data_IF_321055211466
#
_entry.id   IF_321055211466
#
_cell.length_a   1.000
_cell.length_b   1.000
_cell.length_c   1.000
_cell.angle_alpha   90.00
_cell.angle_beta   90.00
_cell.angle_gamma   90.00
#
_symmetry.space_group_name_H-M   'P 1'
#
loop_
_entity.id
_entity.type
_entity.pdbx_description
1 polymer ?
#
# COMPACT_ATOMS: atom_id res chain seq x y z
N UNK A 1 -29.18 -7.64 -4.60
CA UNK A 1 -29.23 -9.24 -4.18
C UNK A 1 -28.46 -9.42 -3.05
N UNK A 2 -29.30 -10.76 -2.66
CA UNK A 2 -28.87 -11.00 -1.51
C UNK A 2 -27.16 -11.51 -0.99
N UNK A 3 -26.91 -11.38 -0.08
CA UNK A 3 -25.21 -11.49 0.31
C UNK A 3 -25.58 -12.58 1.37
N UNK A 4 -25.57 -13.83 1.07
CA UNK A 4 -25.43 -15.03 1.91
C UNK A 4 -24.29 -15.48 2.16
N UNK A 5 -23.40 -15.65 3.40
CA UNK A 5 -22.53 -15.86 3.96
C UNK A 5 -22.87 -17.47 4.50
N UNK A 6 -22.23 -18.23 3.68
CA UNK A 6 -22.86 -19.73 3.77
C UNK A 6 -21.62 -20.29 5.08
N UNK A 7 -22.28 -21.43 5.71
CA UNK A 7 -21.92 -22.40 6.54
C UNK A 7 -19.94 -22.39 6.19
N UNK A 8 -19.76 -22.99 4.93
CA UNK A 8 -18.49 -23.11 4.21
C UNK A 8 -17.79 -21.98 4.07
N UNK A 9 -17.91 -20.84 3.67
CA UNK A 9 -17.45 -19.59 4.28
C UNK A 9 -17.04 -19.29 5.08
N UNK A 10 -17.75 -19.46 6.02
CA UNK A 10 -17.48 -19.11 7.26
C UNK A 10 -16.20 -19.96 7.73
N UNK A 11 -16.59 -21.08 7.75
CA UNK A 11 -15.24 -22.16 7.87
C UNK A 11 -14.15 -22.03 7.23
N UNK A 12 -14.41 -21.20 5.80
CA UNK A 12 -12.96 -20.85 5.09
C UNK A 12 -12.12 -19.80 5.35
N UNK A 13 -13.01 -18.67 6.16
CA UNK A 13 -13.14 -17.63 6.80
C UNK A 13 -11.85 -17.95 8.59
N UNK A 14 -12.72 -18.69 9.08
CA UNK A 14 -12.30 -19.05 10.58
C UNK A 14 -10.55 -19.02 10.03
N UNK A 15 -10.49 -20.57 8.95
CA UNK A 15 -9.27 -21.51 8.75
C UNK A 15 -8.02 -20.09 8.41
N UNK A 16 -8.81 -18.94 7.89
CA UNK A 16 -7.94 -17.65 7.38
C UNK A 16 -7.37 -17.03 8.55
N UNK A 17 -7.88 -17.38 9.89
CA UNK A 17 -7.90 -16.09 10.53
C UNK A 17 -8.65 -15.19 10.38
N UNK A 18 -9.36 -14.84 9.57
CA UNK A 18 -10.54 -13.45 9.00
C UNK A 18 -11.50 -13.26 10.00
N UNK A 19 -11.64 -12.59 10.86
CA UNK A 19 -12.63 -11.85 12.38
C UNK A 19 -13.43 -11.09 11.12
N UNK A 20 -12.94 -10.65 10.29
CA UNK A 20 -14.40 -9.63 9.83
C UNK A 20 -15.16 -10.47 8.39
N UNK A 21 -16.21 -10.29 8.48
CA UNK A 21 -16.96 -10.56 7.63
C UNK A 21 -17.43 -10.19 6.45
N UNK A 22 -17.40 -10.79 5.09
CA UNK A 22 -17.49 -10.44 3.86
C UNK A 22 -18.23 -9.27 3.71
N UNK A 23 -17.40 -7.90 3.54
CA UNK A 23 -17.92 -6.77 3.00
C UNK A 23 -19.01 -6.81 1.77
N UNK A 24 -18.53 -7.13 0.82
CA UNK A 24 -19.26 -7.08 -0.61
C UNK A 24 -19.43 -8.77 -1.10
N UNK A 25 -20.41 -8.87 -1.88
CA UNK A 25 -20.93 -9.94 -2.20
C UNK A 25 -20.07 -10.64 -3.55
N UNK A 26 -20.29 -11.83 -3.99
CA UNK A 26 -19.17 -12.01 -5.04
C UNK A 26 -19.26 -10.77 -6.70
N UNK A 27 -20.74 -10.58 -7.01
CA UNK A 27 -20.54 -10.05 -8.22
C UNK A 27 -19.61 -8.40 -8.02
N UNK A 28 -20.21 -8.10 -6.57
CA UNK A 28 -19.68 -6.55 -6.25
C UNK A 28 -18.39 -7.04 -6.41
N UNK A 29 -17.46 -7.81 -5.52
CA UNK A 29 -16.12 -8.03 -5.72
C UNK A 29 -15.65 -8.41 -6.93
N UNK A 30 -16.34 -9.08 -8.31
CA UNK A 30 -15.89 -8.79 -9.18
C UNK A 30 -15.78 -7.53 -10.27
N UNK A 31 -17.04 -6.68 -10.07
CA UNK A 31 -17.28 -5.42 -10.81
C UNK A 31 -16.10 -4.70 -10.39
N UNK A 32 -15.88 -4.59 -8.90
CA UNK A 32 -14.76 -4.07 -8.47
C UNK A 32 -13.01 -4.12 -9.76
N UNK A 33 -12.88 -5.78 -9.47
CA UNK A 33 -12.09 -6.19 -9.92
C UNK A 33 -12.30 -5.84 -11.24
N UNK A 34 -13.02 -5.83 -12.40
CA UNK A 34 -13.25 -5.51 -13.29
C UNK A 34 -13.51 -4.03 -14.02
N UNK A 35 -13.47 -3.27 -12.94
CA UNK A 35 -13.43 -1.75 -12.97
C UNK A 35 -12.24 -0.93 -12.52
N UNK A 36 -10.98 -2.33 -12.62
CA UNK A 36 -9.66 -1.24 -12.32
C UNK A 36 -9.10 -1.70 -10.90
N UNK A 37 -9.67 -3.04 -10.39
CA UNK A 37 -9.05 -3.68 -9.37
C UNK A 37 -7.90 -4.24 -9.03
N UNK A 38 -7.14 -4.22 -10.64
CA UNK A 38 -5.66 -4.25 -10.46
C UNK A 38 -4.72 -3.78 -9.32
N UNK A 39 -4.76 -4.02 -8.19
CA UNK A 39 -3.45 -3.51 -7.19
C UNK A 39 -1.85 -3.97 -7.73
N UNK A 40 -1.59 -2.69 -8.14
CA UNK A 40 -0.28 -3.36 -8.09
C UNK A 40 0.42 -2.13 -9.43
N UNK A 41 0.54 -0.95 -8.42
CA UNK A 41 1.77 0.16 -9.02
C UNK A 41 1.15 0.81 -10.12
N UNK A 42 0.69 2.03 -10.05
CA UNK A 42 0.64 3.19 -11.05
C UNK A 42 -0.05 4.29 -10.72
N UNK A 43 0.28 5.67 -10.35
CA UNK A 43 0.01 6.84 -9.78
C UNK A 43 -1.15 6.94 -10.72
N UNK A 44 -2.02 7.98 -10.01
CA UNK A 44 -3.58 7.93 -10.36
C UNK A 44 -4.01 10.05 -9.46
N UNK A 45 -3.15 10.41 -9.36
CA UNK A 45 -3.70 11.30 -8.51
C UNK A 45 -2.94 12.72 -9.20
N UNK A 46 -3.23 13.64 -10.22
CA UNK A 46 -2.22 14.06 -10.53
C UNK A 46 -1.95 15.66 -9.63
N UNK A 47 -1.81 15.21 -9.09
CA UNK A 47 -1.30 16.44 -7.57
C UNK A 47 0.38 16.66 -7.70
N UNK A 48 1.20 16.97 -8.42
CA UNK A 48 2.55 17.10 -8.71
C UNK A 48 2.91 16.91 -7.23
N UNK A 49 3.66 15.92 -6.86
CA UNK A 49 3.83 15.92 -5.92
C UNK A 49 5.40 16.62 -5.67
N UNK A 50 5.29 18.05 -4.60
CA UNK A 50 6.34 18.79 -4.22
C UNK A 50 7.34 17.78 -3.69
N UNK A 51 8.48 17.84 -4.30
CA UNK A 51 9.70 17.31 -3.96
C UNK A 51 10.31 18.01 -3.00
N UNK A 52 10.69 17.27 -1.68
CA UNK A 52 11.56 17.71 -0.57
C UNK A 52 12.80 17.76 -0.81
N UNK A 53 13.43 18.51 -0.64
CA UNK A 53 15.58 18.07 -0.52
C UNK A 53 15.60 17.90 0.90
N UNK A 54 16.35 16.88 1.06
CA UNK A 54 17.32 16.18 2.56
C UNK A 54 18.59 15.56 2.49
N UNK A 55 19.15 15.89 3.65
CA UNK A 55 20.31 14.96 3.08
C UNK A 55 20.21 13.59 3.83
N UNK A 56 20.77 13.16 3.57
CA UNK A 56 20.61 11.63 3.42
C UNK A 56 21.85 11.13 4.67
N UNK A 57 20.89 10.22 5.86
CA UNK A 57 21.23 9.68 6.99
C UNK A 57 22.41 9.01 6.87
N UNK A 58 22.50 8.39 5.64
CA UNK A 58 23.60 7.49 5.51
C UNK A 58 24.71 7.45 4.63
N UNK A 59 25.48 8.53 3.59
CA UNK A 59 25.96 9.20 2.57
C UNK A 59 25.95 10.51 2.61
N UNK A 60 25.33 11.48 3.67
CA UNK A 60 25.59 12.65 3.71
C UNK A 60 25.12 13.71 2.22
N UNK A 61 24.76 12.52 1.34
CA UNK A 61 24.20 13.36 0.06
C UNK A 61 22.55 13.83 -0.45
N UNK A 62 22.70 14.51 -1.10
CA UNK A 62 21.00 14.78 -1.67
C UNK A 62 19.92 13.56 -1.40
N UNK A 63 19.18 14.00 -0.77
CA UNK A 63 18.11 12.84 -0.91
C UNK A 63 16.56 13.77 -1.49
N UNK A 64 15.71 13.46 -2.59
CA UNK A 64 14.48 14.02 -3.06
C UNK A 64 13.34 12.88 -2.68
N UNK A 65 12.69 13.48 -1.60
CA UNK A 65 11.79 12.95 -1.16
C UNK A 65 9.91 13.53 -1.48
N UNK A 66 8.83 12.45 -1.65
CA UNK A 66 7.77 13.20 -1.54
C UNK A 66 7.05 13.52 -0.33
N UNK A 67 7.51 14.00 0.93
CA UNK A 67 7.27 14.56 2.01
C UNK A 67 8.01 15.06 2.92
N UNK A 68 7.41 16.10 2.93
CA UNK A 68 8.63 16.98 4.03
C UNK A 68 8.96 16.32 5.87
N UNK A 69 10.41 16.36 5.35
CA UNK A 69 11.05 15.71 6.00
C UNK A 69 10.86 17.04 7.81
N UNK A 70 10.95 15.65 8.76
CA UNK A 70 10.35 16.04 10.21
C UNK A 70 11.80 15.89 10.65
N UNK A 71 12.63 15.57 10.98
CA UNK A 71 13.71 15.07 11.48
C UNK A 71 13.74 13.96 12.93
N UNK A 72 12.67 13.61 12.92
CA UNK A 72 12.15 12.41 13.62
C UNK A 72 12.72 10.76 13.42
N UNK A 73 12.67 10.86 11.84
CA UNK A 73 13.14 9.37 11.35
C UNK A 73 14.41 10.10 10.14
N UNK A 74 15.06 9.07 9.88
CA UNK A 74 16.37 9.27 8.84
C UNK A 74 15.63 9.03 7.95
N UNK A 75 16.40 10.35 6.54
CA UNK A 75 15.58 10.37 5.62
C UNK A 75 17.37 9.83 4.29
N UNK A 76 16.64 8.91 3.44
CA UNK A 76 17.64 8.05 2.63
C UNK A 76 17.86 8.65 1.17
N UNK A 77 18.93 8.73 0.50
CA UNK A 77 18.84 8.81 -0.94
C UNK A 77 18.00 7.84 -1.73
N UNK A 78 17.94 7.13 -2.98
CA UNK A 78 17.52 6.54 -3.93
C UNK A 78 18.17 5.21 -3.17
N UNK A 79 19.45 5.25 -3.38
CA UNK A 79 20.30 4.16 -3.75
C UNK A 79 20.88 3.85 -2.32
N UNK A 80 21.09 4.48 -1.03
CA UNK A 80 20.90 4.04 0.04
C UNK A 80 19.52 3.03 0.37
N UNK A 81 18.55 3.63 0.49
CA UNK A 81 17.33 3.10 0.42
C UNK A 81 17.17 2.15 -0.24
N UNK A 82 17.35 1.43 -1.62
CA UNK A 82 17.33 0.11 -1.84
C UNK A 82 18.35 -1.13 -1.66
N UNK A 83 19.79 -0.47 -1.09
CA UNK A 83 20.59 -1.38 -0.53
C UNK A 83 20.32 -1.79 0.96
N UNK A 84 18.69 -1.51 1.27
CA UNK A 84 18.67 -1.43 2.82
C UNK A 84 17.52 -2.89 2.52
N UNK A 85 17.59 -4.01 3.32
CA UNK A 85 16.58 -5.24 2.71
C UNK A 85 15.31 -4.37 3.87
N UNK A 86 15.29 -4.35 4.61
CA UNK A 86 14.52 -3.66 5.88
C UNK A 86 13.69 -2.64 5.40
N UNK A 87 13.74 -2.21 4.20
CA UNK A 87 12.86 -1.33 4.03
C UNK A 87 12.22 -1.26 2.24
N UNK A 88 12.35 -2.28 2.10
CA UNK A 88 11.80 -3.22 1.07
C UNK A 88 10.69 -3.75 0.83
#
# INVERSE_FOLDING_TARGET
>A
RTFTFTANEQQFYASKGFTNKPSRCADCRAARKASGGRGGSGGGGGARREMFKATCSQCGGVAEVPFQPRGDKPVYCRDCFASRPSYR
#
